data_IF_085615943579
#
_entry.id   IF_085615943579
#
_cell.length_a   1.000
_cell.length_b   1.000
_cell.length_c   1.000
_cell.angle_alpha   90.00
_cell.angle_beta   90.00
_cell.angle_gamma   90.00
#
_symmetry.space_group_name_H-M   'P 1'
#
loop_
_entity.id
_entity.type
_entity.pdbx_description
1 polymer ?
#
# COMPACT_ATOMS: atom_id res chain seq x y z
N UNK A 1 8.72 -14.28 -16.29
CA UNK A 1 7.79 -13.85 -14.83
C UNK A 1 8.89 -14.27 -13.68
N UNK A 2 8.43 -12.72 -13.00
CA UNK A 2 9.99 -12.61 -11.36
C UNK A 2 8.94 -13.51 -10.42
N UNK A 3 10.29 -13.77 -9.57
CA UNK A 3 9.60 -14.54 -8.29
C UNK A 3 9.55 -13.38 -7.29
N UNK A 4 8.71 -13.72 -6.18
CA UNK A 4 9.31 -12.91 -5.03
C UNK A 4 10.21 -12.60 -4.78
N UNK A 5 11.28 -13.44 -4.81
CA UNK A 5 12.67 -13.51 -4.34
C UNK A 5 13.11 -12.93 -5.05
N UNK A 6 12.97 -13.29 -6.57
CA UNK A 6 14.07 -11.80 -6.96
C UNK A 6 14.04 -10.49 -7.28
N UNK A 7 12.45 -9.74 -6.56
CA UNK A 7 12.29 -9.22 -6.29
C UNK A 7 12.89 -8.80 -5.28
N UNK A 8 12.87 -9.38 -4.49
CA UNK A 8 13.43 -8.96 -2.59
C UNK A 8 15.00 -8.92 -3.56
N UNK A 9 15.65 -9.65 -3.83
CA UNK A 9 16.94 -9.23 -4.43
C UNK A 9 16.95 -7.97 -4.95
N UNK A 10 16.27 -7.80 -6.38
CA UNK A 10 16.60 -6.67 -6.64
C UNK A 10 16.35 -5.50 -6.35
N UNK A 11 15.19 -5.28 -5.91
CA UNK A 11 14.69 -4.03 -5.40
C UNK A 11 15.17 -3.66 -3.63
N UNK A 12 15.36 -4.61 -2.91
CA UNK A 12 16.06 -4.53 -1.24
C UNK A 12 17.55 -5.23 -0.95
N UNK A 13 17.77 -6.05 -1.78
CA UNK A 13 19.34 -6.55 -1.71
C UNK A 13 19.55 -7.52 -0.68
N UNK A 14 18.10 -7.68 -0.63
CA UNK A 14 18.53 -9.13 0.43
C UNK A 14 18.07 -10.39 -0.24
N UNK A 15 18.93 -11.65 -0.06
CA UNK A 15 18.82 -12.76 -0.56
C UNK A 15 17.77 -14.00 -0.35
N UNK A 16 17.36 -13.40 1.00
CA UNK A 16 15.93 -14.46 1.79
C UNK A 16 15.08 -13.74 2.34
N UNK A 17 14.12 -13.90 2.14
CA UNK A 17 13.21 -13.69 3.54
C UNK A 17 13.14 -14.16 4.58
N UNK A 18 12.74 -12.78 5.65
CA UNK A 18 12.93 -13.32 6.72
C UNK A 18 12.02 -14.52 6.89
N UNK A 19 11.99 -15.86 8.25
CA UNK A 19 11.23 -16.52 8.74
C UNK A 19 9.73 -15.80 8.78
N UNK A 20 8.63 -16.23 7.85
CA UNK A 20 7.32 -15.88 8.03
C UNK A 20 6.78 -14.79 7.39
N UNK A 21 8.10 -13.79 6.17
CA UNK A 21 7.76 -13.08 5.48
C UNK A 21 7.36 -14.08 4.06
N UNK A 22 8.00 -15.18 3.69
CA UNK A 22 7.59 -15.32 2.36
C UNK A 22 6.09 -16.45 2.51
N UNK A 23 5.56 -16.43 3.64
CA UNK A 23 4.29 -17.15 3.66
C UNK A 23 3.07 -15.83 3.75
N UNK A 24 3.69 -14.77 4.04
CA UNK A 24 2.60 -13.63 3.81
C UNK A 24 2.46 -13.30 2.57
N UNK A 25 3.71 -13.02 1.90
CA UNK A 25 3.80 -13.11 0.33
C UNK A 25 3.26 -13.90 0.15
N UNK A 26 3.01 -15.20 0.03
CA UNK A 26 2.23 -16.10 -0.87
C UNK A 26 0.91 -15.43 -0.69
N UNK A 27 0.79 -15.55 0.63
CA UNK A 27 -0.78 -15.31 0.98
C UNK A 27 -1.75 -13.95 0.52
N UNK A 28 -0.79 -13.17 -0.06
CA UNK A 28 -1.13 -12.03 -0.41
C UNK A 28 -1.27 -12.28 -1.89
N UNK A 29 -0.11 -12.75 -2.48
CA UNK A 29 -0.26 -13.45 -4.07
C UNK A 29 -1.60 -13.71 -4.55
N UNK A 30 -1.85 -14.85 -4.00
CA UNK A 30 -3.13 -15.83 -4.15
C UNK A 30 -4.64 -15.22 -3.59
N UNK A 31 -4.58 -13.94 -3.28
CA UNK A 31 -6.06 -13.39 -3.42
C UNK A 31 -6.53 -12.20 -3.78
N UNK A 32 -7.63 -11.79 -4.19
CA UNK A 32 -7.61 -11.02 -4.97
C UNK A 32 -8.59 -10.15 -4.25
N UNK A 33 -8.76 -9.02 -4.38
CA UNK A 33 -9.30 -7.35 -3.59
C UNK A 33 -9.24 -7.45 -2.35
N UNK A 34 -7.94 -7.61 -1.79
CA UNK A 34 -7.52 -7.89 -0.71
C UNK A 34 -7.25 -6.67 0.67
N UNK A 35 -8.06 -7.11 1.76
CA UNK A 35 -7.86 -6.23 2.44
C UNK A 35 -6.73 -6.62 3.63
N UNK A 36 -5.63 -6.24 3.79
CA UNK A 36 -4.51 -6.86 4.23
C UNK A 36 -4.29 -5.46 5.79
N UNK A 37 -4.16 -6.42 6.87
CA UNK A 37 -4.11 -5.51 8.16
C UNK A 37 -2.82 -5.91 8.54
N UNK A 38 -1.66 -4.86 8.80
CA UNK A 38 -0.18 -5.59 9.03
C UNK A 38 -0.24 -4.80 10.19
N UNK A 39 0.17 -5.27 11.58
CA UNK A 39 0.89 -4.82 12.77
C UNK A 39 2.32 -3.68 12.49
N UNK A 40 2.28 -2.66 12.92
CA UNK A 40 3.74 -1.99 12.85
C UNK A 40 4.44 -3.24 13.00
N UNK A 41 6.26 -3.11 12.19
CA UNK A 41 7.03 -3.51 13.05
C UNK A 41 8.18 -3.95 12.10
N UNK A 42 9.29 -4.07 12.24
CA UNK A 42 10.63 -4.03 11.38
C UNK A 42 10.35 -4.90 10.52
N UNK A 43 10.59 -5.22 9.05
CA UNK A 43 10.31 -6.17 8.28
C UNK A 43 8.45 -6.32 7.35
N UNK A 44 7.34 -5.59 8.19
CA UNK A 44 6.50 -5.95 7.78
C UNK A 44 6.37 -5.39 6.49
N UNK A 45 7.17 -3.71 6.13
CA UNK A 45 6.55 -3.35 4.58
C UNK A 45 7.49 -4.26 3.39
N UNK A 46 7.98 -4.76 4.02
CA UNK A 46 8.30 -5.81 2.53
C UNK A 46 7.55 -7.20 2.50
N UNK A 47 6.44 -6.97 3.50
CA UNK A 47 5.39 -8.44 3.15
C UNK A 47 4.44 -7.82 2.48
N UNK A 48 4.09 -6.33 2.14
CA UNK A 48 3.22 -6.35 0.88
C UNK A 48 3.79 -5.39 -0.35
N UNK A 49 4.92 -4.92 0.04
CA UNK A 49 5.86 -4.19 -0.66
C UNK A 49 6.20 -5.19 -2.32
N UNK A 50 7.13 -6.32 -2.12
CA UNK A 50 6.75 -7.37 -2.81
C UNK A 50 5.79 -7.61 -3.39
N UNK A 51 4.34 -7.75 -3.14
CA UNK A 51 3.47 -8.51 -3.65
C UNK A 51 2.85 -7.49 -4.71
N UNK A 52 3.32 -6.62 -4.03
CA UNK A 52 2.74 -5.16 -5.01
C UNK A 52 3.27 -4.84 -6.14
N UNK A 53 4.33 -5.58 -6.44
CA UNK A 53 5.14 -5.39 -7.33
C UNK A 53 4.77 -6.50 -8.69
N UNK A 54 4.27 -7.56 -8.26
CA UNK A 54 3.75 -8.29 -9.22
C UNK A 54 2.22 -8.32 -9.35
N UNK A 55 1.16 -7.23 -8.73
CA UNK A 55 0.05 -6.87 -8.90
C UNK A 55 -0.25 -6.14 -9.94
N UNK A 56 -1.46 -6.95 -10.72
CA UNK A 56 -1.61 -5.40 -11.72
C UNK A 56 -1.94 -4.12 -11.65
N UNK A 57 -2.75 -4.25 -10.66
CA UNK A 57 -2.89 -2.50 -10.58
C UNK A 57 -2.33 -2.13 -9.72
N UNK A 58 -2.79 -0.97 -9.14
CA UNK A 58 -2.43 -0.30 -7.76
C UNK A 58 -2.41 -0.25 -6.40
N UNK A 59 -1.30 -0.42 -5.33
CA UNK A 59 -1.69 -0.84 -4.08
C UNK A 59 -1.33 0.54 -3.16
N UNK A 60 -3.18 0.49 -2.44
CA UNK A 60 -3.04 1.67 -1.37
C UNK A 60 -2.34 1.21 0.15
N UNK A 61 -1.62 2.20 0.39
CA UNK A 61 -1.34 1.74 2.19
C UNK A 61 -1.70 3.22 3.13
N UNK A 62 -2.27 2.35 3.63
CA UNK A 62 -3.53 3.71 4.71
C UNK A 62 -2.32 3.21 6.14
N UNK A 63 -1.97 4.56 6.29
CA UNK A 63 -1.02 4.16 7.57
C UNK A 63 -1.37 6.08 8.33
N UNK A 64 -1.35 5.95 9.71
CA UNK A 64 -1.54 6.87 10.53
C UNK A 64 0.06 7.94 10.77
N UNK A 65 0.93 6.97 10.46
CA UNK A 65 2.46 7.62 10.83
C UNK A 65 2.86 8.32 9.68
N UNK A 66 2.08 9.47 9.46
CA UNK A 66 2.24 10.39 8.25
C UNK A 66 3.63 11.17 8.41
N UNK A 67 4.76 11.14 9.70
CA UNK A 67 6.06 11.78 9.40
C UNK A 67 6.48 10.56 8.88
N UNK A 68 6.33 9.31 8.84
CA UNK A 68 6.89 8.31 8.13
C UNK A 68 6.59 7.96 6.67
N UNK A 69 5.61 8.48 6.05
CA UNK A 69 5.09 8.25 4.77
C UNK A 69 6.52 8.51 3.80
N UNK A 70 6.69 9.88 4.03
CA UNK A 70 7.97 10.39 3.18
C UNK A 70 8.39 9.45 2.91
N UNK A 71 9.39 9.51 4.13
CA UNK A 71 10.71 8.74 4.32
C UNK A 71 10.61 7.13 3.64
N UNK A 72 9.35 6.83 3.77
CA UNK A 72 9.13 5.46 3.11
C UNK A 72 8.71 5.38 1.55
N UNK A 73 8.12 6.71 1.40
CA UNK A 73 8.35 6.83 -0.35
C UNK A 73 9.42 7.06 -1.15
N UNK A 74 10.62 7.75 -0.19
CA UNK A 74 11.62 8.64 -0.86
C UNK A 74 12.32 6.85 -0.88
N UNK A 75 12.32 6.31 -0.27
CA UNK A 75 13.15 5.17 0.20
C UNK A 75 12.72 4.10 -1.00
N UNK A 76 11.38 4.25 -1.79
CA UNK A 76 11.35 3.54 -2.49
C UNK A 76 11.19 3.60 -3.87
N UNK A 77 11.41 4.95 -3.91
CA UNK A 77 11.49 5.69 -5.21
C UNK A 77 13.05 5.37 -5.27
N UNK A 78 13.99 5.71 -4.46
CA UNK A 78 15.40 5.35 -4.36
C UNK A 78 15.87 4.35 -5.30
N UNK A 79 15.11 2.71 -4.81
CA UNK A 79 14.98 1.66 -5.52
C UNK A 79 14.42 1.29 -6.54
N UNK A 80 13.83 2.09 -7.30
CA UNK A 80 13.40 2.42 -8.82
C UNK A 80 11.87 1.86 -8.28
N UNK A 81 11.13 1.80 -7.39
CA UNK A 81 9.57 2.12 -7.66
C UNK A 81 9.01 3.11 -7.34
N UNK A 82 8.01 3.33 -8.04
CA UNK A 82 6.84 4.27 -8.75
C UNK A 82 6.12 4.08 -7.12
N UNK A 83 6.21 5.40 -6.07
CA UNK A 83 5.53 5.58 -5.11
C UNK A 83 5.18 6.72 -5.04
N UNK A 84 4.12 7.45 -4.12
CA UNK A 84 3.74 8.93 -3.25
C UNK A 84 2.96 8.44 -2.22
N UNK A 85 2.33 9.74 -1.89
CA UNK A 85 2.03 10.00 -0.64
C UNK A 85 1.19 10.81 -0.53
N UNK A 86 0.12 10.87 -0.18
CA UNK A 86 -1.27 12.01 0.13
C UNK A 86 -1.44 11.85 1.77
N UNK A 87 -1.39 13.31 2.02
CA UNK A 87 -2.16 13.58 3.68
C UNK A 87 -2.32 14.76 3.67
N UNK A 88 -2.69 15.44 4.95
CA UNK A 88 -3.30 17.00 4.78
C UNK A 88 -2.01 17.69 4.61
N UNK A 89 -0.96 17.95 4.70
CA UNK A 89 -0.26 18.46 3.76
C UNK A 89 0.07 18.71 2.31
N UNK A 90 -0.41 17.41 1.78
CA UNK A 90 -0.49 18.03 0.01
C UNK A 90 -1.91 18.63 -0.45
N UNK A 91 -1.63 19.10 -1.07
CA UNK A 91 -3.13 19.88 -1.60
C UNK A 91 -3.90 19.44 -2.33
N UNK A 92 -5.05 19.45 -2.42
CA UNK A 92 -6.38 18.75 -2.66
C UNK A 92 -5.87 18.37 -4.76
N UNK A 93 -5.45 19.68 -4.98
CA UNK A 93 -5.13 19.26 -7.01
C UNK A 93 -3.95 18.05 -6.76
N UNK A 94 -2.70 18.22 -6.01
CA UNK A 94 -1.85 16.99 -5.94
C UNK A 94 -2.92 15.65 -6.06
N UNK A 95 -3.55 15.86 -4.79
CA UNK A 95 -4.08 14.50 -4.25
C UNK A 95 -4.57 13.78 -5.49
N UNK A 96 -5.83 14.24 -6.08
CA UNK A 96 -6.14 14.09 -7.28
C UNK A 96 -5.40 13.51 -8.25
N UNK A 97 -4.24 14.47 -8.28
CA UNK A 97 -3.52 13.63 -9.56
C UNK A 97 -2.90 12.57 -9.05
N UNK A 98 -2.24 12.62 -7.90
CA UNK A 98 -1.34 10.86 -7.39
C UNK A 98 -2.70 9.74 -7.56
N UNK A 99 -4.28 10.03 -7.79
CA UNK A 99 -4.84 9.19 -8.06
C UNK A 99 -5.37 8.97 -9.68
N UNK A 100 -4.99 9.65 -10.32
CA UNK A 100 -4.69 9.56 -11.75
C UNK A 100 -3.42 9.10 -12.15
N UNK A 101 -2.15 9.38 -11.49
CA UNK A 101 -1.09 8.22 -11.84
C UNK A 101 -1.01 7.16 -11.19
N UNK A 102 -1.91 6.87 -10.34
CA UNK A 102 -1.94 5.32 -9.85
C UNK A 102 -3.16 4.90 -11.27
N UNK A 103 -4.02 5.56 -11.78
CA UNK A 103 -4.58 4.38 -12.52
C UNK A 103 -4.61 4.42 -13.72
N UNK A 104 -3.17 5.33 -13.95
CA UNK A 104 -2.34 5.06 -15.32
C UNK A 104 -1.60 4.39 -14.99
N UNK A 105 -1.04 3.87 -13.79
CA UNK A 105 0.14 2.98 -13.85
C UNK A 105 1.49 3.25 -13.65
N UNK A 106 1.21 4.70 -13.64
CA UNK A 106 2.65 5.78 -13.03
C UNK A 106 3.03 5.61 -11.84
N UNK A 107 1.59 5.16 -10.29
CA UNK A 107 2.44 5.36 -9.34
C UNK A 107 1.91 3.76 -8.76
N UNK A 108 2.95 2.83 -8.45
CA UNK A 108 2.65 1.55 -8.02
C UNK A 108 1.79 1.46 -6.49
N UNK A 109 2.69 2.23 -5.42
CA UNK A 109 1.95 2.01 -3.98
C UNK A 109 1.64 3.33 -4.13
N UNK A 110 0.57 3.69 -3.32
CA UNK A 110 0.60 5.16 -2.87
C UNK A 110 -0.21 4.85 -1.66
N UNK A 111 0.89 5.82 -0.34
CA UNK A 111 0.75 5.64 1.09
C UNK A 111 -0.62 6.85 1.18
N UNK A 112 -1.47 6.92 2.09
CA UNK A 112 -2.61 7.48 2.52
C UNK A 112 -2.88 7.53 3.82
N UNK A 113 -3.14 8.81 4.58
CA UNK A 113 -3.43 9.45 5.89
C UNK A 113 -4.96 8.64 5.86
N UNK A 114 -5.22 8.28 7.31
CA UNK A 114 -6.39 7.94 7.56
C UNK A 114 -7.55 8.98 7.01
N UNK A 115 -7.04 10.11 7.74
CA UNK A 115 -8.36 11.11 7.06
C UNK A 115 -9.05 11.59 5.98
N UNK A 116 -8.05 11.22 5.40
CA UNK A 116 -8.39 11.09 3.64
C UNK A 116 -9.50 10.18 3.01
N UNK A 117 -9.78 9.06 3.87
CA UNK A 117 -11.05 8.47 4.01
C UNK A 117 -11.71 9.24 4.12
N UNK A 118 -12.28 10.03 5.03
CA UNK A 118 -13.32 10.82 5.08
C UNK A 118 -13.78 10.85 4.09
N UNK A 119 -15.48 10.66 3.75
CA UNK A 119 -16.65 10.77 2.55
C UNK A 119 -16.07 12.48 2.33
N UNK A 120 -15.49 12.65 0.67
CA UNK A 120 -15.06 13.26 0.18
C UNK A 120 -15.11 13.21 -1.79
N UNK A 121 -14.62 14.24 -1.90
CA UNK A 121 -14.55 14.09 -3.50
C UNK A 121 -13.60 13.34 -3.96
N UNK A 122 -12.52 13.49 -2.84
CA UNK A 122 -10.80 12.56 -3.22
C UNK A 122 -11.83 11.05 -3.12
N UNK A 123 -12.37 10.54 -1.97
CA UNK A 123 -13.02 9.46 -1.90
C UNK A 123 -13.46 8.51 -3.07
N UNK A 124 -14.54 9.79 -3.38
CA UNK A 124 -15.42 9.23 -4.79
C UNK A 124 -14.39 9.23 -5.96
N UNK A 125 -13.63 9.60 -5.92
CA UNK A 125 -12.28 9.39 -7.17
C UNK A 125 -11.91 8.32 -6.98
N UNK A 126 -11.01 8.28 -5.43
CA UNK A 126 -10.29 7.00 -5.07
C UNK A 126 -11.28 5.68 -5.96
N UNK A 127 -12.84 5.63 -5.32
CA UNK A 127 -13.42 4.43 -5.65
C UNK A 127 -13.44 4.22 -7.04
N UNK A 128 -13.25 4.64 -7.81
CA UNK A 128 -13.26 4.26 -9.16
C UNK A 128 -11.67 3.57 -9.77
N UNK A 129 -10.61 4.03 -8.80
CA UNK A 129 -9.53 3.81 -9.25
C UNK A 129 -9.59 1.65 -9.04
N UNK A 130 -9.10 1.16 -10.30
CA UNK A 130 -8.65 -0.04 -9.86
C UNK A 130 -7.73 -0.39 -8.83
N UNK A 131 -7.90 -1.17 -7.91
CA UNK A 131 -7.05 -1.70 -6.62
C UNK A 131 -6.49 -2.85 -7.02
N UNK A 132 -5.61 -3.53 -6.79
CA UNK A 132 -5.22 -4.67 -6.06
C UNK A 132 -4.95 -5.07 -4.71
N UNK A 133 -4.56 -4.46 -4.17
CA UNK A 133 -4.87 -4.40 -2.53
C UNK A 133 -5.13 -3.28 -2.12
N UNK A 134 -5.63 -3.10 -0.82
CA UNK A 134 -5.78 -1.84 0.56
C UNK A 134 -4.74 -2.51 1.63
N UNK A 135 -3.50 -2.20 1.94
CA UNK A 135 -2.73 -2.11 3.39
C UNK A 135 -3.21 -1.08 4.53
N UNK A 136 -3.47 -1.83 5.57
CA UNK A 136 -3.90 -1.34 6.62
C UNK A 136 -2.64 -1.22 7.58
N UNK A 137 -1.67 -0.30 8.03
CA UNK A 137 -0.69 -0.39 8.97
C UNK A 137 -1.33 0.46 9.74
N UNK A 138 -0.94 -0.59 10.91
CA UNK A 138 -1.47 0.23 12.75
C UNK A 138 -2.98 -0.15 12.32
N UNK A 139 -3.36 -1.37 12.42
CA UNK A 139 -4.77 -1.49 12.63
C UNK A 139 -5.64 -1.07 13.02
N UNK A 140 -5.22 -0.39 14.16
CA UNK A 140 -5.97 0.56 14.83
C UNK A 140 -6.85 1.51 14.63
N UNK A 141 -6.11 2.57 13.65
CA UNK A 141 -6.67 3.40 12.78
C UNK A 141 -7.90 3.39 12.80
N UNK A 142 -8.06 2.22 12.08
CA UNK A 142 -9.30 2.00 11.02
C UNK A 142 -10.75 1.88 11.99
N UNK A 143 -10.69 1.64 13.32
CA UNK A 143 -11.85 2.01 14.30
C UNK A 143 -12.37 2.84 13.88
N UNK A 144 -11.75 4.21 13.88
CA UNK A 144 -12.08 5.60 13.47
C UNK A 144 -12.76 5.45 12.20
N UNK A 145 -12.98 4.92 11.33
CA UNK A 145 -13.69 5.06 9.83
C UNK A 145 -14.03 3.75 9.59
N UNK A 146 -14.27 3.00 10.97
CA UNK A 146 -15.15 1.88 9.95
C UNK A 146 -16.35 2.06 9.37
N UNK A 147 -15.99 1.15 7.73
CA UNK A 147 -17.62 0.89 7.28
C UNK A 147 -17.55 -0.95 7.54
N UNK A 148 -17.53 -0.97 8.12
CA UNK A 148 -17.51 -2.24 8.37
C UNK A 148 -17.97 -3.46 7.09
N UNK A 149 -17.26 -4.26 6.23
CA UNK A 149 -18.10 -5.32 5.46
C UNK A 149 -17.75 -6.78 5.66
N UNK A 150 -18.17 -7.73 6.06
CA UNK A 150 -17.85 -8.94 6.60
C UNK A 150 -16.21 -9.19 6.34
N UNK A 151 -15.89 -8.37 4.80
CA UNK A 151 -15.04 -9.56 4.58
C UNK A 151 -13.84 -8.41 5.31
N UNK A 152 -13.89 -7.29 5.69
CA UNK A 152 -12.73 -6.35 6.18
C UNK A 152 -12.63 -6.41 7.53
N UNK A 153 -12.79 -8.06 8.04
CA UNK A 153 -12.60 -8.58 9.42
C UNK A 153 -11.98 -9.77 9.05
N UNK A 154 -11.73 -10.25 8.07
CA UNK A 154 -11.00 -11.17 7.78
C UNK A 154 -9.57 -11.26 7.90
N UNK A 155 -8.72 -12.02 8.22
CA UNK A 155 -6.88 -11.43 8.43
C UNK A 155 -6.53 -12.87 8.19
#
# INVERSE_FOLDING_TARGET
MQSPESLLKKYFGYDNFRKGQREVVQALLEKKDILAIMPTGAGKSICFQIPSLLMPYGVVVISPLISLMKDQVEALKEQGIEAAYVNSTISFDESIECLRDVYRGKIKILYMAPEKLEPSYFTDCLSQVPLSMVVIDEAHCCLLYTSPSPRDTER
#
